data_IF_242912640807
#
_entry.id   IF_242912640807
#
_cell.length_a   1.000
_cell.length_b   1.000
_cell.length_c   1.000
_cell.angle_alpha   90.00
_cell.angle_beta   90.00
_cell.angle_gamma   90.00
#
_symmetry.space_group_name_H-M   'P 1'
#
loop_
_entity.id
_entity.type
_entity.pdbx_description
1 polymer ?
#
# COMPACT_ATOMS: atom_id res chain seq x y z
N UNK A 1 -13.32 15.21 12.24
CA UNK A 1 -11.76 15.55 11.57
C UNK A 1 -12.01 16.54 10.66
N UNK A 2 -10.71 17.89 10.87
CA UNK A 2 -11.35 18.74 9.97
C UNK A 2 -10.31 18.26 8.55
N UNK A 3 -10.03 19.05 7.25
CA UNK A 3 -9.68 18.40 6.10
C UNK A 3 -8.42 18.23 6.46
N UNK A 4 -7.73 19.26 6.95
CA UNK A 4 -6.11 18.75 7.12
C UNK A 4 -5.97 17.82 7.74
N UNK A 5 -6.69 16.94 8.87
CA UNK A 5 -6.43 16.08 9.07
C UNK A 5 -6.70 14.77 8.78
N UNK A 6 -8.25 14.69 7.29
CA UNK A 6 -8.44 13.82 6.57
C UNK A 6 -7.34 13.30 5.49
N UNK A 7 -6.67 14.45 4.92
CA UNK A 7 -5.55 14.47 3.98
C UNK A 7 -4.42 14.35 4.81
N UNK A 8 -3.86 14.17 6.17
CA UNK A 8 -2.70 14.07 6.71
C UNK A 8 -3.18 12.32 6.97
N UNK A 9 -4.43 12.07 7.34
CA UNK A 9 -4.77 10.63 7.71
C UNK A 9 -4.20 9.80 6.17
N UNK A 10 -5.01 10.48 4.80
CA UNK A 10 -4.80 9.67 3.59
C UNK A 10 -3.23 9.61 3.14
N UNK A 11 -2.27 10.81 3.52
CA UNK A 11 -1.09 11.03 3.31
C UNK A 11 -0.07 9.61 3.90
N UNK A 12 -0.67 9.25 5.14
CA UNK A 12 -0.07 8.48 6.24
C UNK A 12 -0.28 6.98 5.81
N UNK A 13 -1.68 6.81 5.41
CA UNK A 13 -1.84 5.61 4.09
C UNK A 13 -1.46 5.18 3.42
N UNK A 14 -0.96 6.46 2.98
CA UNK A 14 -0.24 6.51 0.83
C UNK A 14 1.34 5.38 1.97
N UNK A 15 1.81 7.07 2.65
CA UNK A 15 3.69 6.70 2.98
C UNK A 15 3.59 4.87 3.62
N UNK A 16 2.73 3.89 4.81
CA UNK A 16 2.79 2.89 4.54
C UNK A 16 2.22 2.10 3.61
N UNK A 17 1.80 2.05 2.98
CA UNK A 17 1.40 1.04 1.72
C UNK A 17 2.55 1.39 1.16
N UNK A 18 3.77 2.39 0.92
CA UNK A 18 4.93 2.24 0.23
C UNK A 18 5.97 1.59 0.72
N UNK A 19 5.85 1.88 2.32
CA UNK A 19 6.75 0.80 3.22
C UNK A 19 6.79 -0.68 2.85
N UNK A 20 5.24 -0.86 2.75
CA UNK A 20 5.02 -2.61 2.68
C UNK A 20 5.00 -3.15 1.38
N UNK A 21 5.08 -1.99 0.12
CA UNK A 21 5.74 -2.05 -1.17
C UNK A 21 6.84 -2.28 -1.45
N UNK A 22 7.71 -1.55 -0.73
CA UNK A 22 9.28 -1.77 -0.80
C UNK A 22 9.57 -2.57 -0.21
N UNK A 23 8.70 -3.25 0.92
CA UNK A 23 9.36 -4.72 2.01
C UNK A 23 9.20 -5.69 1.33
N UNK A 24 7.81 -6.08 0.14
CA UNK A 24 7.56 -6.66 -0.47
C UNK A 24 8.70 -7.09 -1.52
N UNK A 25 9.09 -6.07 -2.20
CA UNK A 25 10.26 -5.62 -3.50
C UNK A 25 11.41 -6.10 -2.96
N UNK A 26 11.77 -6.12 -2.10
CA UNK A 26 13.26 -6.50 -0.88
C UNK A 26 13.51 -7.89 -0.78
N UNK A 27 12.12 -8.46 -0.14
CA UNK A 27 11.73 -9.74 -0.10
C UNK A 27 11.76 -11.06 -1.63
N UNK A 28 11.02 -10.06 -2.59
CA UNK A 28 11.30 -11.02 -3.95
C UNK A 28 12.94 -10.70 -4.92
N UNK A 29 13.65 -9.51 -4.39
CA UNK A 29 14.67 -9.80 -4.89
C UNK A 29 15.77 -10.73 -3.96
N UNK A 30 15.28 -10.55 -2.78
CA UNK A 30 16.29 -11.62 -2.03
C UNK A 30 15.87 -12.94 -2.38
N UNK A 31 14.49 -13.53 -2.91
CA UNK A 31 14.44 -15.10 -3.12
C UNK A 31 15.45 -14.91 -4.53
N UNK A 32 15.09 -13.86 -5.69
CA UNK A 32 15.83 -14.24 -6.83
C UNK A 32 17.26 -14.58 -6.70
N UNK A 33 18.00 -13.74 -5.81
CA UNK A 33 18.93 -13.79 -5.54
C UNK A 33 19.68 -15.31 -5.29
N UNK A 34 18.83 -15.72 -4.38
CA UNK A 34 18.72 -16.63 -4.34
C UNK A 34 18.45 -18.08 -5.08
N UNK A 35 17.94 -17.56 -6.18
CA UNK A 35 17.09 -18.70 -6.97
C UNK A 35 15.95 -19.24 -7.02
N UNK A 36 15.29 -18.41 -5.54
CA UNK A 36 14.31 -19.63 -5.06
C UNK A 36 12.75 -18.80 -5.74
N UNK A 37 11.63 -19.07 -5.95
CA UNK A 37 10.52 -18.59 -6.39
C UNK A 37 10.34 -17.14 -5.53
N UNK A 38 9.27 -16.31 -5.92
CA UNK A 38 9.22 -14.71 -5.24
C UNK A 38 8.10 -15.17 -4.22
N UNK A 39 8.89 -14.46 -3.05
CA UNK A 39 7.28 -14.47 -2.01
C UNK A 39 6.23 -14.42 -2.04
N UNK A 40 6.06 -13.26 -2.79
CA UNK A 40 5.52 -12.45 -3.41
C UNK A 40 4.78 -12.48 -4.50
N UNK A 41 3.32 -12.22 -5.08
CA UNK A 41 2.43 -12.66 -5.83
C UNK A 41 2.30 -11.09 -6.55
N UNK A 42 1.37 -11.06 -7.67
CA UNK A 42 0.92 -10.36 -8.51
C UNK A 42 -0.60 -9.86 -7.10
N UNK A 43 -1.25 -10.90 -6.90
CA UNK A 43 -2.38 -10.72 -5.85
C UNK A 43 -1.86 -9.63 -4.49
N UNK A 44 -0.61 -10.59 -3.98
CA UNK A 44 -0.18 -9.85 -3.00
C UNK A 44 -0.46 -8.17 -2.90
N UNK A 45 0.32 -8.00 -4.26
CA UNK A 45 0.53 -6.50 -4.68
C UNK A 45 -0.81 -5.62 -4.58
N UNK A 46 -1.74 -6.59 -5.33
CA UNK A 46 -3.30 -5.81 -5.39
C UNK A 46 -3.60 -5.44 -4.42
N UNK A 47 -3.47 -5.96 -3.23
CA UNK A 47 -4.14 -6.84 -1.85
C UNK A 47 -4.00 -5.34 -0.84
N UNK A 48 -2.35 -4.82 -1.42
CA UNK A 48 -1.99 -3.57 -0.52
C UNK A 48 -3.00 -1.97 -1.02
N UNK A 49 -3.66 -2.05 -1.68
CA UNK A 49 -4.80 -1.00 -2.55
C UNK A 49 -5.96 -0.81 -1.64
N UNK A 50 -6.64 -2.55 -1.60
CA UNK A 50 -7.79 -2.63 -0.20
C UNK A 50 -7.51 -2.43 0.98
N UNK A 51 -6.13 -2.64 1.60
CA UNK A 51 -5.89 -3.00 3.32
C UNK A 51 -5.71 -1.58 3.53
N UNK A 52 -4.96 -1.05 2.85
CA UNK A 52 -5.04 0.62 2.79
C UNK A 52 -5.95 1.88 2.39
N UNK A 53 -6.94 1.37 1.82
CA UNK A 53 -8.67 2.37 1.79
C UNK A 53 -7.86 3.13 0.82
N UNK A 54 -7.17 3.19 -0.05
CA UNK A 54 -6.28 4.47 -1.24
C UNK A 54 -7.28 3.94 -2.28
N UNK A 55 -7.83 3.43 -2.54
CA UNK A 55 -8.37 3.44 -3.80
C UNK A 55 -9.34 4.64 -4.26
N UNK A 56 -9.36 4.73 -5.32
CA UNK A 56 -9.38 6.09 -5.49
C UNK A 56 -11.16 6.69 -5.55
N UNK A 57 -12.37 5.52 -5.42
CA UNK A 57 -13.28 6.02 -4.65
C UNK A 57 -13.15 6.42 -2.73
N UNK A 58 -12.71 5.68 -2.46
CA UNK A 58 -12.53 5.00 -0.94
C UNK A 58 -12.08 6.90 -0.89
N UNK A 59 -11.01 7.40 -1.19
CA UNK A 59 -10.24 8.49 -1.01
C UNK A 59 -11.36 9.59 -1.24
N UNK A 60 -12.13 9.59 -2.19
CA UNK A 60 -13.72 10.55 -2.52
C UNK A 60 -14.60 10.62 -1.12
N UNK A 61 -14.86 9.58 -1.18
CA UNK A 61 -15.48 9.48 -0.17
C UNK A 61 -15.25 9.75 1.28
N UNK A 62 -14.00 9.60 1.60
CA UNK A 62 -13.41 9.98 2.81
C UNK A 62 -13.62 11.56 2.86
N UNK A 63 -13.03 11.72 1.96
CA UNK A 63 -13.09 13.66 1.82
C UNK A 63 -14.45 14.24 2.05
N UNK A 64 -15.15 13.47 1.08
CA UNK A 64 -16.46 14.43 1.25
C UNK A 64 -17.71 14.50 2.48
N UNK A 65 -17.59 12.86 3.18
CA UNK A 65 -17.89 12.50 4.38
C UNK A 65 -17.56 13.21 5.69
#
# INVERSE_FOLDING_TARGET
MTDEQKAAYINSQVICAQIELEAMKVANRHDEGMGSAPTYVEEDFRAIVDRFVIGHNDVIGFLHA
#
